data_IF_543311386248
#
_entry.id   IF_543311386248
#
_cell.length_a   1.000
_cell.length_b   1.000
_cell.length_c   1.000
_cell.angle_alpha   90.00
_cell.angle_beta   90.00
_cell.angle_gamma   90.00
#
_symmetry.space_group_name_H-M   'P 1'
#
loop_
_entity.id
_entity.type
_entity.pdbx_description
1 polymer ?
#
# COMPACT_ATOMS: atom_id res chain seq x y z
N UNK A 1 18.70 12.59 13.04
CA UNK A 1 18.18 11.98 12.08
C UNK A 1 19.27 13.44 10.98
N UNK A 2 19.82 13.15 10.01
CA UNK A 2 20.93 14.32 9.89
C UNK A 2 20.40 15.40 9.61
N UNK A 3 20.77 16.65 10.43
CA UNK A 3 19.95 18.16 10.43
C UNK A 3 20.61 19.14 9.47
N UNK A 4 21.15 18.49 8.42
CA UNK A 4 21.48 19.55 7.07
C UNK A 4 20.04 19.40 6.16
N UNK A 5 19.81 20.87 5.74
CA UNK A 5 19.00 21.51 4.74
C UNK A 5 19.31 20.27 3.64
N UNK A 6 20.15 19.50 3.09
CA UNK A 6 20.57 19.11 2.17
C UNK A 6 19.80 17.68 2.21
N UNK A 7 19.86 16.92 3.42
CA UNK A 7 19.77 15.81 3.61
C UNK A 7 18.03 15.55 2.88
N UNK A 8 17.20 16.29 3.08
CA UNK A 8 15.77 15.82 2.75
C UNK A 8 15.87 16.82 1.49
N UNK A 9 15.97 17.61 1.12
CA UNK A 9 15.89 18.28 0.20
C UNK A 9 16.61 17.19 -0.99
N UNK A 10 17.99 16.92 -1.45
CA UNK A 10 18.50 15.96 -2.57
C UNK A 10 17.65 14.92 -2.74
N UNK A 11 17.21 14.06 -2.15
CA UNK A 11 16.32 13.27 -2.48
C UNK A 11 14.71 13.49 -3.22
N UNK A 12 14.29 14.48 -3.00
CA UNK A 12 13.19 14.86 -2.98
C UNK A 12 13.28 16.16 -4.71
N UNK A 13 14.60 16.76 -4.96
CA UNK A 13 14.60 17.30 -6.17
C UNK A 13 15.42 16.42 -6.86
N UNK A 14 16.21 15.14 -6.54
CA UNK A 14 16.78 13.98 -7.48
C UNK A 14 15.39 14.03 -8.16
N UNK A 15 14.23 13.08 -7.98
CA UNK A 15 13.25 12.88 -8.35
C UNK A 15 12.56 13.21 -9.72
N UNK A 16 12.51 14.40 -9.65
CA UNK A 16 12.56 16.05 -10.33
C UNK A 16 13.40 14.96 -11.92
N UNK A 17 14.67 14.71 -11.66
CA UNK A 17 15.15 14.09 -12.71
C UNK A 17 15.24 12.96 -13.26
N UNK A 18 13.90 12.36 -12.64
CA UNK A 18 13.41 11.14 -13.51
C UNK A 18 12.60 11.99 -14.25
N UNK A 19 11.59 12.97 -13.67
CA UNK A 19 10.64 13.37 -13.91
C UNK A 19 10.77 13.95 -15.42
N UNK A 20 11.89 15.05 -15.47
CA UNK A 20 12.33 15.48 -16.51
C UNK A 20 12.73 14.63 -17.91
N UNK A 21 13.40 13.25 -17.01
CA UNK A 21 13.72 12.32 -18.01
C UNK A 21 12.77 11.62 -19.07
N UNK A 22 11.50 11.50 -17.88
CA UNK A 22 10.04 11.09 -18.69
C UNK A 22 9.55 12.17 -19.66
N UNK A 23 9.47 13.46 -19.24
CA UNK A 23 9.28 14.61 -20.99
C UNK A 23 10.05 14.37 -21.49
N UNK A 24 11.58 14.21 -21.14
CA UNK A 24 12.21 13.96 -22.60
C UNK A 24 11.73 13.23 -23.62
N UNK A 25 11.56 11.81 -22.93
CA UNK A 25 11.26 10.62 -23.83
C UNK A 25 10.09 10.96 -24.18
N UNK A 26 8.95 11.11 -23.84
CA UNK A 26 7.64 11.12 -24.32
C UNK A 26 7.54 11.88 -25.77
N UNK A 27 8.20 12.78 -26.88
CA UNK A 27 8.31 12.76 -27.99
C UNK A 27 8.55 11.56 -28.81
N UNK A 28 9.46 10.97 -28.02
CA UNK A 28 10.33 8.95 -28.72
C UNK A 28 9.04 8.09 -28.55
N UNK A 29 7.89 8.24 -27.99
CA UNK A 29 7.14 7.32 -27.37
C UNK A 29 6.06 7.21 -28.44
N UNK A 30 5.62 6.33 -29.09
CA UNK A 30 5.08 5.61 -30.58
C UNK A 30 3.68 5.63 -29.55
N UNK A 31 2.55 6.27 -30.55
CA UNK A 31 1.26 5.90 -29.66
C UNK A 31 0.55 4.64 -30.06
N UNK A 32 -0.41 4.51 -29.17
CA UNK A 32 -1.07 3.24 -28.80
C UNK A 32 -1.97 2.91 -30.49
N UNK A 33 -1.18 1.46 -30.73
CA UNK A 33 -1.94 1.61 -31.92
C UNK A 33 -3.55 1.18 -31.71
N UNK A 34 -4.40 1.01 -30.68
CA UNK A 34 -5.50 1.35 -29.76
C UNK A 34 -6.13 2.58 -30.20
N UNK A 35 -5.07 3.70 -29.76
CA UNK A 35 -5.67 5.21 -29.60
C UNK A 35 -5.66 5.56 -31.17
N UNK A 36 -4.65 5.13 -31.97
CA UNK A 36 -4.52 5.38 -33.67
C UNK A 36 -5.65 4.92 -34.53
N UNK A 37 -5.87 3.68 -33.81
CA UNK A 37 -7.27 2.97 -34.59
C UNK A 37 -8.73 3.99 -34.00
N UNK A 38 -8.95 4.71 -32.77
CA UNK A 38 -9.80 5.65 -32.51
C UNK A 38 -9.84 6.83 -32.94
N UNK A 39 -8.99 7.57 -33.77
CA UNK A 39 -8.83 8.20 -34.40
C UNK A 39 -8.95 7.76 -35.88
N UNK A 40 -8.98 6.65 -36.64
CA UNK A 40 -9.24 5.99 -37.84
C UNK A 40 -8.24 6.30 -38.59
N UNK A 41 -6.65 6.04 -37.76
CA UNK A 41 -5.13 6.21 -38.35
C UNK A 41 -5.00 4.99 -38.57
N UNK A 42 -5.58 4.14 -39.34
CA UNK A 42 -4.92 2.68 -39.68
C UNK A 42 -3.86 2.05 -39.79
N UNK A 43 -3.35 2.61 -40.93
CA UNK A 43 -2.08 2.47 -41.49
C UNK A 43 -0.90 2.84 -40.69
N UNK A 44 -1.10 3.82 -39.65
CA UNK A 44 -0.12 4.28 -38.79
C UNK A 44 -0.05 3.20 -37.68
N UNK A 45 -1.41 2.57 -37.21
CA UNK A 45 -1.63 1.98 -36.29
C UNK A 45 -1.05 0.38 -37.01
N UNK A 46 -1.00 0.06 -38.17
CA UNK A 46 -0.50 -1.03 -38.59
C UNK A 46 0.74 -1.08 -38.43
N UNK A 47 1.35 0.48 -39.05
CA UNK A 47 3.16 0.32 -38.76
C UNK A 47 3.61 0.10 -37.31
N UNK A 48 2.77 0.81 -36.35
CA UNK A 48 3.11 0.15 -35.26
C UNK A 48 3.04 -1.32 -34.21
N UNK A 49 1.62 -1.85 -35.03
CA UNK A 49 1.81 -3.34 -34.45
C UNK A 49 2.79 -4.34 -35.06
N UNK A 50 3.08 -4.11 -36.77
CA UNK A 50 4.66 -4.39 -37.42
C UNK A 50 5.54 -4.34 -36.73
N UNK A 51 5.87 -3.06 -35.69
CA UNK A 51 7.21 -3.03 -35.56
C UNK A 51 7.10 -3.79 -33.56
N UNK A 52 5.88 -3.56 -32.98
CA UNK A 52 5.80 -4.31 -32.16
C UNK A 52 5.73 -5.66 -31.66
N UNK A 53 5.35 -6.60 -32.71
CA UNK A 53 5.41 -7.47 -32.83
C UNK A 53 6.53 -8.70 -33.59
N UNK A 54 7.11 -7.22 -33.96
CA UNK A 54 8.80 -7.62 -34.61
C UNK A 54 8.38 -8.34 -36.02
N UNK A 55 7.53 -7.82 -36.67
CA UNK A 55 6.95 -9.08 -37.77
C UNK A 55 6.16 -7.81 -39.61
N UNK A 56 6.66 -8.59 -40.61
CA UNK A 56 6.12 -7.50 -41.61
C UNK A 56 5.22 -6.88 -41.48
N UNK A 57 4.92 -5.84 -42.26
CA UNK A 57 3.63 -4.81 -42.08
C UNK A 57 2.34 -5.77 -42.64
N UNK A 58 2.42 -6.60 -43.45
CA UNK A 58 1.81 -7.13 -44.32
C UNK A 58 1.50 -9.04 -43.39
N UNK A 59 2.27 -9.14 -42.49
CA UNK A 59 2.28 -10.46 -41.76
C UNK A 59 0.54 -10.64 -41.25
N UNK A 60 0.34 -11.70 -42.13
CA UNK A 60 -1.28 -12.26 -41.24
C UNK A 60 -1.52 -11.87 -39.60
N UNK A 61 -0.67 -12.15 -38.96
CA UNK A 61 -0.76 -11.84 -37.24
C UNK A 61 -1.08 -10.34 -36.92
N UNK A 62 -0.39 -9.41 -37.62
CA UNK A 62 -0.60 -8.17 -37.81
C UNK A 62 -2.01 -7.31 -38.31
N UNK A 63 -2.10 -8.24 -39.48
CA UNK A 63 -3.71 -8.13 -40.08
C UNK A 63 -4.96 -8.48 -39.13
N UNK A 64 -4.37 -9.62 -38.39
CA UNK A 64 -5.71 -10.06 -37.43
C UNK A 64 -5.92 -9.21 -36.54
N UNK A 65 -4.95 -9.14 -35.68
CA UNK A 65 -4.66 -8.32 -34.51
C UNK A 65 -5.82 -6.44 -34.94
N UNK A 66 -5.16 -5.91 -35.56
CA UNK A 66 -5.36 -4.88 -36.32
C UNK A 66 -7.22 -4.91 -36.42
N UNK A 67 -7.57 -5.98 -37.31
CA UNK A 67 -8.96 -6.53 -37.52
C UNK A 67 -9.71 -6.35 -35.88
N UNK A 68 -9.07 -7.25 -35.03
CA UNK A 68 -9.86 -7.40 -34.07
C UNK A 68 -9.55 -6.06 -33.26
N UNK A 69 -8.84 -5.07 -33.06
CA UNK A 69 -9.46 -3.74 -32.55
C UNK A 69 -9.65 -2.74 -33.13
N UNK A 70 -9.96 -3.18 -34.70
CA UNK A 70 -11.05 -1.95 -35.38
C UNK A 70 -12.67 -2.88 -35.05
N UNK A 71 -12.80 -3.93 -34.98
CA UNK A 71 -13.76 -4.30 -34.54
C UNK A 71 -14.46 -3.92 -33.03
N UNK A 72 -13.74 -4.32 -32.66
CA UNK A 72 -13.54 -4.04 -30.92
C UNK A 72 -14.08 -2.52 -30.91
N UNK A 73 -12.89 -1.35 -31.41
CA UNK A 73 -13.82 -0.35 -31.33
C UNK A 73 -15.49 0.27 -32.04
N UNK A 74 -15.49 -0.39 -33.28
CA UNK A 74 -16.48 -0.10 -33.98
C UNK A 74 -18.09 -0.77 -33.13
N UNK A 75 -17.66 -1.77 -32.22
CA UNK A 75 -18.49 -2.14 -31.42
C UNK A 75 -18.57 -1.38 -30.07
N UNK A 76 -17.69 -0.66 -30.01
CA UNK A 76 -17.56 0.51 -28.94
C UNK A 76 -18.50 1.62 -29.07
N UNK A 77 -17.76 1.76 -30.31
CA UNK A 77 -18.88 3.24 -30.61
C UNK A 77 -20.28 3.02 -30.99
N UNK A 78 -20.78 1.62 -31.49
CA UNK A 78 -22.15 1.06 -31.82
C UNK A 78 -23.23 1.41 -30.38
N UNK A 79 -22.19 1.12 -29.18
CA UNK A 79 -22.56 0.90 -27.87
C UNK A 79 -22.64 2.41 -27.17
N UNK A 80 -22.26 2.82 -27.63
CA UNK A 80 -22.19 4.66 -27.76
C UNK A 80 -21.44 5.41 -26.45
N UNK A 81 -21.33 6.40 -26.16
CA UNK A 81 -20.68 6.83 -25.02
C UNK A 81 -21.07 6.18 -23.85
N UNK A 82 -20.32 6.08 -23.00
CA UNK A 82 -20.74 5.14 -21.63
C UNK A 82 -20.23 6.66 -20.47
N UNK A 83 -22.11 6.92 -20.05
CA UNK A 83 -22.36 7.41 -18.70
C UNK A 83 -21.76 7.00 -17.88
N UNK A 84 -21.21 8.40 -16.74
CA UNK A 84 -21.48 8.20 -15.24
C UNK A 84 -22.01 7.12 -14.25
N UNK A 85 -23.56 7.02 -14.86
CA UNK A 85 -24.21 6.30 -14.52
C UNK A 85 -24.27 4.79 -14.78
N UNK A 86 -23.47 4.51 -16.34
CA UNK A 86 -23.68 2.98 -16.36
C UNK A 86 -22.36 2.74 -15.58
N UNK A 87 -21.70 3.30 -14.50
CA UNK A 87 -20.84 2.62 -14.27
C UNK A 87 -21.19 2.07 -13.08
N UNK A 88 -22.54 2.03 -12.33
CA UNK A 88 -23.37 1.56 -11.37
C UNK A 88 -24.53 0.64 -11.49
N UNK A 89 -24.28 0.39 -13.20
CA UNK A 89 -25.46 -0.99 -13.50
C UNK A 89 -24.64 -2.16 -14.59
N UNK A 90 -25.15 -2.89 -13.80
CA UNK A 90 -24.87 -4.18 -14.86
C UNK A 90 -25.26 -4.16 -16.47
N UNK A 91 -24.57 -3.41 -17.06
CA UNK A 91 -24.93 -3.40 -18.61
C UNK A 91 -24.32 -4.98 -19.52
N UNK A 92 -24.34 -5.13 -20.54
CA UNK A 92 -23.33 -6.53 -21.82
C UNK A 92 -22.50 -6.32 -21.08
N UNK A 93 -21.33 -5.50 -20.83
CA UNK A 93 -20.03 -5.75 -20.15
C UNK A 93 -19.93 -6.25 -18.88
N UNK A 94 -21.13 -6.40 -17.79
CA UNK A 94 -20.98 -6.36 -15.86
C UNK A 94 -20.11 -5.59 -15.87
N UNK A 95 -19.84 -4.07 -16.24
CA UNK A 95 -18.93 -2.93 -15.93
C UNK A 95 -19.06 -2.72 -14.06
N UNK A 96 -20.55 -3.05 -13.57
CA UNK A 96 -20.12 -2.59 -12.30
C UNK A 96 -19.80 -3.77 -11.23
N UNK A 97 -20.03 -5.12 -11.60
CA UNK A 97 -19.35 -5.77 -11.02
C UNK A 97 -17.69 -6.08 -11.32
N UNK A 98 -17.24 -5.69 -12.82
CA UNK A 98 -15.82 -5.19 -12.39
C UNK A 98 -15.13 -4.23 -11.81
N UNK A 99 -15.86 -3.20 -11.81
CA UNK A 99 -15.19 -1.97 -10.97
C UNK A 99 -15.27 -2.40 -9.40
N UNK A 100 -16.37 -3.03 -9.24
CA UNK A 100 -17.13 -3.86 -7.59
C UNK A 100 -15.21 -4.62 -7.39
N UNK A 101 -15.07 -5.48 -8.34
CA UNK A 101 -13.77 -6.18 -7.96
C UNK A 101 -12.60 -5.83 -7.64
N UNK A 102 -12.38 -4.69 -9.06
CA UNK A 102 -11.26 -3.86 -8.65
C UNK A 102 -11.13 -2.96 -7.62
N UNK A 103 -11.87 -2.30 -6.81
CA UNK A 103 -12.51 -1.38 -6.01
C UNK A 103 -12.29 -2.18 -4.78
N UNK A 104 -12.36 -3.37 -4.52
CA UNK A 104 -12.45 -4.48 -3.29
C UNK A 104 -11.20 -4.97 -3.27
N UNK A 105 -10.30 -5.23 -4.72
CA UNK A 105 -9.07 -5.54 -4.23
C UNK A 105 -8.06 -4.52 -3.62
N UNK A 106 -8.79 -3.19 -4.40
CA UNK A 106 -7.93 -2.24 -3.74
C UNK A 106 -7.87 -1.26 -2.22
N UNK A 107 -9.01 -1.65 -1.72
CA UNK A 107 -9.79 -1.30 -0.22
C UNK A 107 -9.03 -2.90 0.45
N UNK A 108 -8.49 -4.21 -0.18
CA UNK A 108 -8.22 -5.33 0.85
C UNK A 108 -7.16 -4.58 0.96
N UNK A 109 -5.86 -4.56 -0.39
CA UNK A 109 -4.80 -4.00 0.02
C UNK A 109 -3.96 -2.78 0.77
N UNK A 110 -5.42 -1.89 1.11
CA UNK A 110 -5.21 -1.15 2.03
C UNK A 110 -5.61 -1.97 3.72
N UNK A 111 -6.19 -1.81 3.76
CA UNK A 111 -7.18 -2.40 5.16
C UNK A 111 -5.79 -3.70 5.55
N UNK A 112 -4.67 -4.01 4.95
CA UNK A 112 -3.79 -4.65 5.15
C UNK A 112 -2.63 -3.55 6.13
N UNK A 113 -3.05 -2.61 6.16
CA UNK A 113 -2.05 -1.74 6.74
C UNK A 113 -0.82 -1.32 5.80
N UNK A 114 -0.68 -1.96 4.88
CA UNK A 114 0.79 -1.54 3.97
C UNK A 114 1.24 -0.34 4.78
N UNK A 115 0.35 1.01 4.27
CA UNK A 115 1.11 1.75 4.52
C UNK A 115 2.17 2.36 6.31
N UNK A 116 1.45 1.62 6.81
CA UNK A 116 1.69 1.53 8.40
C UNK A 116 3.54 1.48 8.50
N UNK A 117 3.62 -0.04 7.74
CA UNK A 117 4.91 -0.25 7.65
C UNK A 117 5.59 0.33 6.84
N UNK A 118 5.50 0.76 5.49
CA UNK A 118 6.06 1.77 4.25
C UNK A 118 6.73 2.49 5.20
N UNK A 119 5.95 3.36 5.85
CA UNK A 119 6.44 4.74 6.70
C UNK A 119 7.07 4.95 7.73
N UNK A 120 6.51 4.06 8.77
CA UNK A 120 7.00 3.83 9.76
C UNK A 120 7.64 2.96 10.49
N UNK A 121 7.90 1.91 9.76
CA UNK A 121 8.85 0.66 10.20
C UNK A 121 10.49 0.97 11.21
N UNK A 122 10.94 2.04 10.22
CA UNK A 122 11.72 2.19 10.92
C UNK A 122 12.09 2.99 12.74
N UNK A 123 10.67 3.77 12.65
CA UNK A 123 10.57 4.29 13.85
C UNK A 123 9.53 3.53 15.08
N UNK A 124 9.30 2.46 14.68
CA UNK A 124 8.93 1.30 15.36
C UNK A 124 10.06 0.42 15.69
N UNK A 125 10.89 0.11 14.80
CA UNK A 125 11.95 -0.83 15.22
C UNK A 125 12.85 -0.09 16.37
N UNK A 126 12.98 1.56 15.92
CA UNK A 126 13.80 2.16 17.38
C UNK A 126 12.87 2.41 18.33
N UNK A 127 11.64 2.98 18.42
CA UNK A 127 10.88 2.76 19.80
C UNK A 127 10.12 1.51 20.28
N UNK A 128 9.73 0.48 19.62
CA UNK A 128 9.43 -0.48 20.25
C UNK A 128 10.33 -2.07 20.55
N UNK A 129 11.37 -1.89 19.86
CA UNK A 129 12.29 -2.58 19.70
C UNK A 129 13.32 -1.89 20.60
N UNK A 130 13.89 -1.28 20.27
CA UNK A 130 15.08 -0.50 21.24
C UNK A 130 15.88 -0.68 20.43
N UNK A 131 15.83 -0.83 19.27
CA UNK A 131 17.16 -1.12 18.07
C UNK A 131 17.89 0.27 17.48
N UNK A 132 18.47 0.61 17.65
CA UNK A 132 19.39 1.63 17.15
C UNK A 132 19.23 2.26 15.62
N UNK A 133 19.40 3.75 15.49
CA UNK A 133 18.71 4.42 14.72
C UNK A 133 19.40 3.93 13.28
N UNK A 134 20.88 3.55 13.49
CA UNK A 134 21.37 2.78 12.12
C UNK A 134 20.57 1.31 11.99
N UNK A 135 20.79 0.70 12.72
CA UNK A 135 20.08 -0.70 12.48
C UNK A 135 18.83 -0.79 12.14
N UNK A 136 17.56 0.23 12.52
CA UNK A 136 16.69 0.34 11.87
C UNK A 136 16.46 0.87 10.68
N UNK A 137 17.29 1.54 10.30
CA UNK A 137 17.09 1.86 8.78
C UNK A 137 17.88 1.14 7.75
N UNK A 138 18.98 0.59 8.36
CA UNK A 138 19.14 -1.05 7.54
C UNK A 138 18.00 -2.19 7.61
N UNK A 139 17.71 -2.66 8.66
CA UNK A 139 16.63 -2.92 8.72
C UNK A 139 15.15 -3.40 7.45
N UNK A 140 14.72 -2.08 7.53
CA UNK A 140 13.86 -0.92 6.91
C UNK A 140 14.45 -1.31 4.97
N UNK A 141 15.63 -0.77 4.78
CA UNK A 141 15.69 -1.31 3.49
C UNK A 141 16.29 -2.74 2.87
N UNK A 142 16.20 -3.56 4.12
CA UNK A 142 16.14 -4.88 3.53
C UNK A 142 14.54 -5.37 3.32
N UNK A 143 13.32 -4.72 4.06
CA UNK A 143 12.03 -4.74 3.79
C UNK A 143 12.31 -4.58 2.68
N UNK A 144 12.23 -3.54 2.09
CA UNK A 144 12.43 -2.90 0.69
C UNK A 144 12.71 -4.07 -0.13
N UNK A 145 13.86 -3.99 0.16
CA UNK A 145 14.32 -5.13 -1.04
C UNK A 145 13.48 -6.25 -1.38
N UNK A 146 13.18 -6.64 -0.02
CA UNK A 146 11.92 -7.78 0.18
C UNK A 146 10.78 -7.61 -1.06
N UNK A 147 10.01 -6.64 -0.96
CA UNK A 147 9.08 -6.66 -2.23
C UNK A 147 9.76 -5.92 -3.82
N UNK A 148 10.86 -6.08 -3.40
CA UNK A 148 11.27 -5.68 -5.11
C UNK A 148 11.60 -7.65 -5.79
N UNK A 149 12.15 -8.25 -4.62
CA UNK A 149 12.02 -9.59 -4.83
C UNK A 149 10.92 -10.18 -4.88
N UNK A 150 9.90 -10.36 -4.04
CA UNK A 150 8.61 -10.75 -4.40
C UNK A 150 7.78 -10.49 -5.47
N UNK A 151 7.75 -9.10 -5.70
CA UNK A 151 7.18 -8.04 -7.06
C UNK A 151 7.64 -8.98 -8.51
N UNK A 152 8.96 -9.15 -8.58
CA UNK A 152 9.74 -9.63 -9.21
C UNK A 152 8.91 -11.40 -9.87
N UNK A 153 9.24 -12.08 -8.77
CA UNK A 153 8.73 -13.03 -8.66
C UNK A 153 7.39 -13.89 -8.56
N UNK A 154 6.35 -13.09 -8.27
CA UNK A 154 4.99 -13.17 -8.48
C UNK A 154 4.63 -12.54 -9.79
N UNK A 155 5.25 -11.47 -10.78
CA UNK A 155 4.83 -11.23 -12.05
C UNK A 155 5.33 -12.39 -12.61
N UNK A 156 6.73 -13.37 -12.71
CA UNK A 156 6.82 -14.16 -13.73
C UNK A 156 6.35 -15.69 -13.63
N UNK A 157 5.68 -15.81 -12.04
CA UNK A 157 4.55 -17.00 -11.68
C UNK A 157 3.31 -16.37 -12.31
N UNK A 158 3.05 -15.34 -12.38
CA UNK A 158 1.16 -14.74 -12.90
C UNK A 158 1.47 -15.54 -14.12
N UNK A 159 2.33 -14.74 -15.38
CA UNK A 159 2.36 -15.11 -16.96
C UNK A 159 3.17 -16.14 -17.40
N UNK A 160 3.53 -17.00 -16.12
CA UNK A 160 4.17 -18.05 -16.88
C UNK A 160 2.96 -19.76 -16.69
N UNK A 161 2.22 -19.52 -15.69
CA UNK A 161 1.99 -20.61 -14.76
C UNK A 161 0.38 -20.63 -14.84
N UNK A 162 0.05 -19.69 -13.50
CA UNK A 162 -0.85 -19.40 -13.01
C UNK A 162 -2.03 -18.79 -13.63
N UNK A 163 -2.05 -17.45 -14.25
CA UNK A 163 -2.91 -16.31 -15.03
C UNK A 163 -3.63 -15.50 -13.47
N UNK A 164 -4.93 -15.83 -13.94
CA UNK A 164 -5.82 -15.17 -13.09
C UNK A 164 -6.06 -16.13 -11.40
N UNK A 165 -5.94 -17.68 -11.48
CA UNK A 165 -6.11 -18.46 -10.23
C UNK A 165 -4.41 -17.98 -9.33
N UNK A 166 -3.85 -17.16 -9.50
CA UNK A 166 -2.65 -16.66 -8.57
C UNK A 166 -3.43 -15.68 -7.49
N UNK A 167 -4.86 -15.34 -7.69
CA UNK A 167 -5.77 -14.57 -6.60
C UNK A 167 -5.79 -15.31 -5.57
N UNK A 168 -6.75 -16.36 -6.15
CA UNK A 168 -7.20 -17.71 -5.63
C UNK A 168 -6.25 -18.02 -4.33
N UNK A 169 -4.85 -18.59 -4.71
CA UNK A 169 -3.76 -19.42 -3.95
C UNK A 169 -3.84 -18.14 -2.76
N UNK A 170 -3.21 -16.66 -3.68
CA UNK A 170 -3.72 -15.77 -2.84
C UNK A 170 -4.46 -15.73 -1.47
N UNK A 171 -5.71 -15.49 -2.05
CA UNK A 171 -7.06 -15.59 -0.76
C UNK A 171 -6.80 -16.83 0.08
N UNK A 172 -6.71 -18.27 -0.39
CA UNK A 172 -6.12 -18.93 0.69
C UNK A 172 -5.42 -19.15 1.42
N UNK A 173 -3.76 -18.47 1.33
CA UNK A 173 -2.73 -18.63 1.59
C UNK A 173 -3.31 -17.37 2.85
N UNK A 174 -3.53 -16.29 3.03
CA UNK A 174 -4.34 -14.94 3.83
C UNK A 174 -5.28 -15.53 4.84
N UNK A 175 -6.48 -16.39 4.28
CA UNK A 175 -7.36 -16.92 4.89
C UNK A 175 -6.82 -18.28 5.77
N UNK A 176 -5.88 -19.07 5.66
CA UNK A 176 -4.70 -19.94 6.49
C UNK A 176 -3.94 -19.03 7.37
N UNK A 177 -3.82 -17.97 7.09
CA UNK A 177 -2.77 -16.98 8.02
C UNK A 177 -4.11 -16.33 9.14
N UNK A 178 -5.12 -16.37 8.96
CA UNK A 178 -6.22 -16.12 10.10
C UNK A 178 -6.22 -16.44 11.28
N UNK A 179 -6.06 -18.23 11.15
CA UNK A 179 -6.00 -19.11 11.91
C UNK A 179 -4.62 -18.80 13.23
N UNK A 180 -3.98 -18.63 12.28
CA UNK A 180 -2.37 -18.21 12.44
C UNK A 180 -2.08 -17.25 13.39
N UNK A 181 -2.44 -15.63 13.15
CA UNK A 181 -2.60 -14.42 14.12
C UNK A 181 -3.62 -14.92 15.00
N UNK A 182 -4.83 -15.93 15.13
CA UNK A 182 -6.03 -16.08 15.89
C UNK A 182 -5.20 -16.79 17.25
N UNK A 183 -4.13 -17.62 16.60
CA UNK A 183 -3.63 -18.18 17.82
C UNK A 183 -2.11 -17.85 18.25
N UNK A 184 -1.38 -17.24 17.74
CA UNK A 184 -0.22 -16.74 17.99
C UNK A 184 -0.55 -15.15 18.27
N UNK A 185 -1.49 -14.11 17.47
CA UNK A 185 -0.88 -12.91 17.92
C UNK A 185 -1.62 -12.79 19.11
N UNK A 186 -0.65 -12.21 20.27
CA UNK A 186 -1.67 -11.77 21.41
C UNK A 186 -2.55 -10.52 21.41
N UNK A 187 -3.58 -10.72 21.37
CA UNK A 187 -4.45 -9.17 21.28
C UNK A 187 -4.10 -7.99 21.70
N UNK A 188 -3.21 -7.29 21.48
CA UNK A 188 -3.34 -5.98 22.09
C UNK A 188 -4.34 -4.93 21.71
N UNK A 189 -5.36 -5.38 21.05
CA UNK A 189 -6.23 -4.66 20.47
C UNK A 189 -7.50 -4.57 21.63
N UNK A 190 -8.00 -3.26 22.44
CA UNK A 190 -8.64 -3.22 23.42
C UNK A 190 -7.85 -3.04 24.64
N UNK A 191 -6.56 -2.93 24.53
CA UNK A 191 -5.57 -1.62 25.33
C UNK A 191 -5.13 -0.55 24.95
N UNK A 192 -5.38 0.70 25.85
CA UNK A 192 -4.50 1.96 25.81
C UNK A 192 -3.12 2.19 25.62
N UNK A 193 -2.50 3.08 24.85
CA UNK A 193 -1.00 2.94 25.35
C UNK A 193 -0.37 2.78 26.54
N UNK A 194 -1.06 3.48 27.40
CA UNK A 194 -0.39 3.17 28.65
C UNK A 194 -0.79 1.88 29.61
N UNK A 195 -1.46 0.90 28.74
CA UNK A 195 -2.04 -0.37 29.20
C UNK A 195 -0.95 -1.17 28.36
N UNK A 196 -0.29 -0.76 26.96
CA UNK A 196 0.41 -1.79 26.54
C UNK A 196 1.75 -1.42 27.61
N UNK A 197 2.31 -0.27 27.72
CA UNK A 197 3.28 0.26 28.13
C UNK A 197 3.61 -0.65 29.76
N UNK A 198 2.61 -0.53 30.52
CA UNK A 198 2.45 -1.57 31.70
C UNK A 198 2.62 -3.01 31.33
N UNK A 199 2.27 -3.63 30.15
CA UNK A 199 1.91 -4.72 30.24
C UNK A 199 4.03 -5.22 30.10
N UNK A 200 4.34 -4.45 29.27
CA UNK A 200 5.40 -4.59 28.77
C UNK A 200 6.30 -4.67 29.74
N UNK A 201 6.48 -3.73 31.14
CA UNK A 201 7.20 -3.51 32.42
C UNK A 201 6.45 -4.41 32.88
N UNK A 202 5.48 -5.34 33.13
CA UNK A 202 5.12 -6.46 33.95
C UNK A 202 5.95 -7.58 33.40
N UNK A 203 5.49 -8.01 32.25
CA UNK A 203 6.41 -8.79 31.24
C UNK A 203 7.97 -8.77 31.38
N UNK A 204 8.59 -8.12 31.47
CA UNK A 204 10.25 -7.80 31.50
C UNK A 204 10.64 -7.25 32.23
N UNK A 205 9.92 -7.70 33.90
CA UNK A 205 10.78 -7.31 34.68
C UNK A 205 11.54 -8.41 35.33
N UNK A 206 12.98 -8.01 36.29
CA UNK A 206 13.93 -8.91 36.54
C UNK A 206 12.75 -9.93 37.08
N UNK A 207 13.05 -11.56 36.93
CA UNK A 207 12.39 -12.56 37.29
C UNK A 207 10.59 -12.93 37.16
N UNK A 208 10.37 -12.20 35.97
CA UNK A 208 8.36 -12.59 35.65
C UNK A 208 8.77 -13.65 34.88
N UNK A 209 7.77 -14.50 35.34
CA UNK A 209 7.28 -15.71 34.83
C UNK A 209 6.21 -15.61 34.06
N UNK A 210 5.40 -14.27 34.15
CA UNK A 210 4.38 -14.09 33.76
C UNK A 210 3.39 -14.15 32.04
N UNK A 211 2.50 -15.33 31.93
CA UNK A 211 1.93 -14.85 30.70
C UNK A 211 1.43 -13.50 30.33
N UNK A 212 1.30 -13.12 29.01
CA UNK A 212 1.02 -12.21 28.34
C UNK A 212 -0.37 -11.82 28.98
N UNK A 213 -1.08 -12.97 29.04
CA UNK A 213 -2.80 -12.95 29.53
C UNK A 213 -2.83 -12.23 30.87
N UNK A 214 -1.45 -12.59 31.33
CA UNK A 214 -1.58 -12.12 33.24
C UNK A 214 -1.26 -11.05 33.52
N UNK A 215 -0.28 -10.71 32.26
CA UNK A 215 0.21 -9.21 32.71
C UNK A 215 -0.40 -8.22 32.25
N UNK A 216 -1.95 -9.14 31.03
CA UNK A 216 -2.80 -7.77 30.74
C UNK A 216 -3.31 -7.81 31.81
N UNK A 217 -3.88 -8.47 32.65
CA UNK A 217 -4.92 -8.70 33.49
C UNK A 217 -4.53 -7.32 34.77
N UNK A 218 -3.20 -7.69 35.20
CA UNK A 218 -2.92 -7.24 36.42
C UNK A 218 -2.62 -5.63 35.90
N UNK A 219 -2.32 -5.30 34.73
CA UNK A 219 -2.78 -4.11 34.40
C UNK A 219 -3.35 -2.83 33.89
N UNK A 220 -4.35 -3.69 33.65
CA UNK A 220 -5.80 -3.16 33.52
C UNK A 220 -6.43 -3.01 35.22
N UNK A 221 -5.64 -4.17 36.28
CA UNK A 221 -6.67 -3.69 37.37
C UNK A 221 -5.53 -2.28 38.06
N UNK A 222 -4.34 -2.10 37.74
CA UNK A 222 -3.51 -1.28 38.39
C UNK A 222 -3.56 0.30 37.48
N UNK A 223 -4.03 -0.41 36.48
CA UNK A 223 -4.56 1.30 35.75
C UNK A 223 -6.45 1.82 36.48
N UNK A 224 -7.16 0.73 36.74
CA UNK A 224 -8.36 1.79 36.87
C UNK A 224 -8.27 1.88 38.43
N UNK A 225 -7.25 1.42 39.55
CA UNK A 225 -7.20 1.94 40.87
C UNK A 225 -6.37 3.49 40.71
N UNK A 226 -5.41 3.42 39.39
CA UNK A 226 -4.59 4.82 39.46
C UNK A 226 -6.25 5.85 38.83
N UNK A 227 -7.10 5.44 38.17
CA UNK A 227 -7.86 6.01 38.07
C UNK A 227 -8.78 6.41 38.59
N UNK A 228 -9.17 5.65 39.38
CA UNK A 228 -10.08 5.81 40.90
C UNK A 228 -9.31 7.26 42.05
N UNK A 229 -7.86 7.24 42.05
CA UNK A 229 -7.35 7.47 43.18
C UNK A 229 -7.23 8.94 41.84
N UNK A 230 -7.07 9.37 40.98
CA UNK A 230 -6.63 10.64 40.32
C UNK A 230 -8.23 11.00 40.45
N UNK A 231 -9.40 10.21 40.29
CA UNK A 231 -10.77 10.89 40.32
C UNK A 231 -11.10 11.45 41.71
N UNK A 232 -10.51 10.62 42.78
CA UNK A 232 -10.51 11.05 44.14
C UNK A 232 -9.90 12.11 45.13
N UNK A 233 -8.88 12.81 43.82
CA UNK A 233 -8.20 14.09 44.30
C UNK A 233 -8.94 15.27 44.26
N UNK A 234 -9.15 15.90 45.38
CA UNK A 234 -9.84 16.97 45.14
C UNK A 234 -8.86 18.25 44.22
N UNK A 235 -9.59 19.10 43.48
CA UNK A 235 -9.33 19.92 42.68
C UNK A 235 -8.75 21.00 43.09
N UNK A 236 -7.65 21.05 42.82
CA UNK A 236 -6.76 22.60 43.41
C UNK A 236 -7.09 23.56 42.62
N UNK A 237 -7.66 24.25 43.88
CA UNK A 237 -8.06 25.80 42.85
C UNK A 237 -6.91 26.80 42.12
N UNK A 238 -6.90 27.26 41.37
CA UNK A 238 -6.53 28.30 40.84
C UNK A 238 -4.89 28.63 41.50
N UNK A 239 -4.32 28.42 40.36
CA UNK A 239 -2.51 28.91 40.30
C UNK A 239 -2.65 29.84 38.92
N UNK A 240 -2.75 31.36 39.21
CA UNK A 240 -2.89 32.83 38.38
C UNK A 240 -1.80 32.18 37.21
N UNK A 241 -2.35 33.19 35.91
CA UNK A 241 -1.72 33.43 35.07
C UNK A 241 -1.15 34.83 35.79
N UNK A 242 0.46 34.88 36.26
CA UNK A 242 1.16 36.36 36.06
C UNK A 242 2.72 35.80 35.70
N UNK A 243 3.47 36.53 35.03
CA UNK A 243 4.57 36.48 34.44
C UNK A 243 5.04 35.88 33.49
N UNK A 244 4.62 36.24 32.18
CA UNK A 244 5.99 36.51 31.12
C UNK A 244 6.01 37.61 30.75
N UNK A 245 6.12 38.48 30.92
CA UNK A 245 6.61 40.43 30.37
C UNK A 245 8.38 40.40 31.05
N UNK A 246 9.09 40.67 30.42
CA UNK A 246 10.66 40.91 30.26
C UNK A 246 11.71 39.97 29.89
N UNK A 247 11.92 39.32 29.08
CA UNK A 247 13.37 39.78 28.77
C UNK A 247 13.98 39.91 27.39
N UNK A 248 14.32 41.01 27.19
CA UNK A 248 14.59 41.24 25.37
C UNK A 248 15.75 40.81 24.78
#
# INVERSE_FOLDING_TARGET
MPTSQVSWRFPLGFQALLALGTVVFVPFLVESPRWLCLKDRHEDARAVLARLHAKPIDSPEVRETLEIIIETIAEERADGEIGWRDVFHNGRQQTFRRILLGLGVSIFQQLGGINVVAYYLPVVLERSFGFSPRMALILSAIDSMQWMFWGAMNTFLIERNLGWRFYIVFAVLNAAFLPFIWLFYVETAGLSLDEIDRVFVLKHAEGSTLTYKQATEQAKEQLEIERLEISARPEKSGVGTDHVESVA
#
